data_IF_479277623178
#
_entry.id   IF_479277623178
#
_cell.length_a   1.000
_cell.length_b   1.000
_cell.length_c   1.000
_cell.angle_alpha   90.00
_cell.angle_beta   90.00
_cell.angle_gamma   90.00
#
_symmetry.space_group_name_H-M   'P 1'
#
loop_
_entity.id
_entity.type
_entity.pdbx_description
1 polymer ?
#
# COMPACT_ATOMS: atom_id res chain seq x y z
N UNK A 1 -0.74 -19.24 -2.36
CA UNK A 1 -0.30 -18.52 -3.80
C UNK A 1 -0.48 -16.94 -3.84
N UNK A 2 0.61 -16.29 -3.68
CA UNK A 2 0.60 -15.08 -3.81
C UNK A 2 -0.78 -14.38 -4.12
N UNK A 3 -1.43 -13.01 -3.42
CA UNK A 3 -2.40 -12.84 -3.61
C UNK A 3 -2.34 -11.28 -4.81
N UNK A 4 -1.03 -10.82 -4.92
CA UNK A 4 -0.39 -10.15 -5.81
C UNK A 4 0.61 -10.10 -6.32
N UNK A 5 1.40 -9.79 -7.49
CA UNK A 5 2.73 -10.19 -7.75
C UNK A 5 2.57 -8.76 -8.82
N UNK A 6 3.89 -8.16 -8.40
CA UNK A 6 4.66 -7.14 -9.03
C UNK A 6 4.83 -7.64 -10.66
N UNK A 7 4.64 -7.06 -11.59
CA UNK A 7 4.85 -6.78 -13.25
C UNK A 7 5.07 -5.38 -13.45
N UNK A 8 6.12 -5.31 -14.23
CA UNK A 8 6.38 -4.01 -14.96
C UNK A 8 5.86 -3.60 -16.01
N UNK A 9 4.78 -4.18 -16.64
CA UNK A 9 3.84 -3.92 -17.43
C UNK A 9 2.45 -3.53 -16.32
N UNK A 10 2.29 -3.94 -15.72
CA UNK A 10 1.05 -3.80 -14.67
C UNK A 10 1.14 -2.24 -13.35
N UNK A 11 2.41 -2.58 -12.95
CA UNK A 11 2.50 -1.54 -11.56
C UNK A 11 4.02 -0.74 -12.00
N UNK A 12 4.81 -0.97 -13.39
CA UNK A 12 5.85 0.29 -13.19
C UNK A 12 5.77 1.52 -13.45
N UNK A 13 6.00 2.21 -13.01
CA UNK A 13 5.68 3.52 -12.76
C UNK A 13 6.92 4.50 -13.78
N UNK A 14 7.83 3.61 -14.17
CA UNK A 14 9.32 4.04 -14.40
C UNK A 14 10.04 5.46 -13.60
N UNK A 15 10.00 5.26 -12.47
CA UNK A 15 10.12 5.78 -10.75
C UNK A 15 11.04 4.83 -10.41
N UNK A 16 12.29 5.28 -9.75
CA UNK A 16 12.89 3.75 -9.62
C UNK A 16 12.58 3.32 -8.07
N UNK A 17 12.95 4.72 -7.47
CA UNK A 17 12.39 4.16 -5.13
C UNK A 17 10.99 3.38 -5.40
N UNK A 18 10.00 4.26 -6.46
CA UNK A 18 8.52 3.83 -6.26
C UNK A 18 8.23 3.09 -6.39
N UNK A 19 9.09 2.14 -7.63
CA UNK A 19 8.98 0.64 -8.29
C UNK A 19 9.10 -0.47 -7.30
N UNK A 20 10.37 0.01 -6.42
CA UNK A 20 11.06 -0.82 -5.68
C UNK A 20 10.64 -0.98 -4.17
N UNK A 21 9.99 0.36 -3.78
CA UNK A 21 8.76 0.37 -2.55
C UNK A 21 7.18 -0.65 -2.76
N UNK A 22 6.81 -0.85 -4.38
CA UNK A 22 5.91 -1.26 -4.38
C UNK A 22 5.98 -2.67 -4.49
N UNK A 23 7.08 -2.84 -4.61
CA UNK A 23 7.66 -4.17 -4.61
C UNK A 23 7.71 -5.42 -3.00
N UNK A 24 8.42 -4.26 -2.63
CA UNK A 24 8.29 -4.15 -0.53
C UNK A 24 6.71 -4.41 -0.19
N UNK A 25 5.71 -3.41 -0.65
CA UNK A 25 4.44 -3.35 -0.34
C UNK A 25 3.96 -4.55 -0.45
N UNK A 26 4.11 -4.98 -1.84
CA UNK A 26 3.33 -6.27 -2.42
C UNK A 26 3.67 -7.59 -1.69
N UNK A 27 5.36 -7.65 -0.87
CA UNK A 27 5.50 -8.47 -0.39
C UNK A 27 4.47 -9.00 1.29
N UNK A 28 4.81 -7.34 1.71
CA UNK A 28 4.40 -7.21 3.12
C UNK A 28 3.00 -7.72 3.17
N UNK A 29 2.14 -7.07 1.63
CA UNK A 29 0.43 -7.28 1.59
C UNK A 29 0.68 -8.94 1.58
N UNK A 30 1.58 -9.70 0.40
CA UNK A 30 1.40 -11.11 0.44
C UNK A 30 1.36 -11.80 1.77
N UNK A 31 2.64 -11.67 2.59
CA UNK A 31 2.83 -12.15 3.93
C UNK A 31 1.38 -12.27 5.04
N UNK A 32 0.96 -10.87 5.05
CA UNK A 32 0.28 -10.75 5.42
C UNK A 32 -1.45 -11.37 5.70
N UNK A 33 -1.52 -11.40 4.20
CA UNK A 33 -2.91 -12.36 3.83
C UNK A 33 -2.41 -13.77 3.46
N UNK A 34 -1.43 -14.44 3.61
CA UNK A 34 -1.00 -15.93 3.64
C UNK A 34 -1.41 -16.22 5.46
N UNK A 35 -0.37 -15.36 6.06
CA UNK A 35 -0.89 -15.75 7.83
C UNK A 35 -2.38 -15.53 7.92
N UNK A 36 -2.66 -14.20 7.54
CA UNK A 36 -3.98 -14.39 7.87
C UNK A 36 -5.32 -15.35 7.32
N UNK A 37 -5.22 -16.09 6.35
CA UNK A 37 -5.78 -17.20 5.30
C UNK A 37 -5.73 -18.57 6.01
N UNK A 38 -4.01 -18.84 6.18
CA UNK A 38 -3.15 -19.79 6.67
C UNK A 38 -4.09 -20.09 8.31
N UNK A 39 -4.52 -19.95 8.85
CA UNK A 39 -5.05 -19.54 10.44
C UNK A 39 -3.60 -19.46 11.42
N UNK A 40 -2.98 -18.40 11.13
CA UNK A 40 -1.93 -18.28 11.87
C UNK A 40 -1.84 -17.80 13.04
N UNK A 41 -1.29 -17.68 14.29
CA UNK A 41 -1.16 -17.12 15.49
C UNK A 41 -2.13 -15.43 15.45
N UNK A 42 -2.83 -14.86 16.16
CA UNK A 42 -3.15 -13.56 15.89
C UNK A 42 -2.23 -12.45 15.96
N UNK A 43 -1.39 -13.20 17.10
CA UNK A 43 0.09 -12.28 17.39
C UNK A 43 0.78 -11.96 16.33
N UNK A 44 1.11 -13.01 15.09
CA UNK A 44 2.07 -12.74 14.27
C UNK A 44 0.96 -12.44 13.27
N UNK A 45 -0.40 -12.25 12.80
CA UNK A 45 -1.06 -11.36 12.09
C UNK A 45 -1.17 -10.08 12.07
N UNK A 46 -1.03 -9.86 13.65
CA UNK A 46 -1.47 -8.13 14.27
C UNK A 46 0.43 -7.42 13.55
N UNK A 47 1.29 -8.68 13.96
CA UNK A 47 2.34 -8.06 13.85
C UNK A 47 2.53 -7.64 12.42
N UNK A 48 2.26 -8.45 11.70
CA UNK A 48 2.12 -8.64 9.81
C UNK A 48 1.08 -6.90 9.24
N UNK A 49 0.34 -7.02 10.21
CA UNK A 49 -0.53 -5.76 10.19
C UNK A 49 0.20 -4.77 10.26
N UNK A 50 0.60 -4.32 11.44
CA UNK A 50 1.00 -3.30 11.59
C UNK A 50 2.68 -3.03 11.05
N UNK A 51 3.21 -3.75 10.39
CA UNK A 51 4.36 -4.14 9.59
C UNK A 51 4.06 -3.32 8.07
N UNK A 52 2.77 -4.02 7.32
CA UNK A 52 2.50 -3.14 6.23
C UNK A 52 1.95 -2.05 6.35
N UNK A 53 1.20 -1.40 7.52
CA UNK A 53 0.61 -0.02 7.85
C UNK A 53 1.79 0.96 7.77
N UNK A 54 2.49 0.58 8.70
CA UNK A 54 3.90 1.23 8.95
C UNK A 54 4.88 1.61 7.21
N UNK A 55 4.74 0.44 6.59
CA UNK A 55 5.60 0.65 5.12
C UNK A 55 4.61 1.37 4.37
N UNK A 56 3.36 1.44 4.23
CA UNK A 56 2.62 2.55 3.43
C UNK A 56 2.55 3.32 4.13
N UNK A 57 2.40 4.00 5.47
CA UNK A 57 2.63 5.48 5.84
C UNK A 57 4.20 5.90 5.26
N UNK A 58 5.27 4.95 5.40
CA UNK A 58 6.63 5.42 5.05
C UNK A 58 6.51 6.05 3.45
N UNK A 59 5.86 4.80 2.73
CA UNK A 59 5.99 5.27 1.22
C UNK A 59 5.21 6.37 0.82
N UNK A 60 3.75 6.60 0.88
CA UNK A 60 3.04 7.75 0.72
C UNK A 60 3.84 8.74 1.11
N UNK A 61 4.52 8.94 2.05
CA UNK A 61 5.41 9.92 2.77
C UNK A 61 6.36 10.59 1.65
N UNK A 62 7.30 9.40 1.26
CA UNK A 62 8.28 9.69 0.33
C UNK A 62 7.47 10.08 -0.65
N UNK A 63 6.58 9.79 -1.71
CA UNK A 63 5.94 9.79 -3.03
C UNK A 63 5.25 11.75 -2.60
N UNK A 64 4.94 11.85 -1.90
CA UNK A 64 4.76 13.25 -1.29
C UNK A 64 5.47 14.29 -1.21
N UNK A 65 6.58 13.75 -0.69
CA UNK A 65 7.86 14.76 -0.81
C UNK A 65 8.62 15.06 -2.13
N UNK A 66 8.40 14.02 -2.71
CA UNK A 66 9.26 14.23 -4.29
C UNK A 66 8.25 14.84 -5.27
N UNK A 67 7.07 14.72 -5.47
CA UNK A 67 5.82 15.46 -5.81
C UNK A 67 5.87 16.83 -5.17
N UNK A 68 5.97 17.09 -4.03
CA UNK A 68 5.84 18.48 -3.31
C UNK A 68 7.24 19.04 -4.32
N UNK A 69 8.60 18.42 -4.07
CA UNK A 69 9.59 18.88 -4.07
C UNK A 69 9.52 19.36 -5.80
N UNK A 70 8.94 18.55 -6.47
CA UNK A 70 8.67 18.64 -8.11
C UNK A 70 7.99 19.42 -8.14
N UNK A 71 6.88 19.95 -7.93
CA UNK A 71 5.91 20.61 -8.41
C UNK A 71 5.00 19.83 -9.28
N UNK A 72 4.88 18.64 -8.39
CA UNK A 72 3.83 17.42 -9.67
C UNK A 72 2.21 18.45 -9.21
N UNK A 73 1.80 18.58 -10.50
CA UNK A 73 0.37 19.43 -10.26
C UNK A 73 -0.71 18.84 -9.91
N UNK A 74 -0.72 17.09 -10.00
CA UNK A 74 -1.82 15.78 -9.40
C UNK A 74 -1.42 16.02 -8.15
N UNK A 75 -0.40 16.54 -7.13
CA UNK A 75 -0.27 16.42 -5.74
C UNK A 75 -1.64 16.27 -5.07
N UNK A 76 -2.22 17.47 -4.97
CA UNK A 76 -3.52 17.62 -3.84
C UNK A 76 -4.41 16.06 -3.87
N UNK A 77 -4.89 15.75 -5.98
CA UNK A 77 -5.49 14.73 -5.57
C UNK A 77 -4.93 13.47 -5.30
N UNK A 78 -3.83 13.44 -5.56
CA UNK A 78 -3.25 11.81 -5.42
C UNK A 78 -3.07 12.09 -3.78
N UNK A 79 -2.81 12.63 -3.06
CA UNK A 79 -2.61 12.65 -1.30
C UNK A 79 -3.77 12.16 -0.92
N UNK A 80 -4.99 12.66 -1.56
CA UNK A 80 -6.56 12.64 -1.09
C UNK A 80 -6.78 11.47 -1.06
N UNK A 81 -5.77 10.38 -2.03
CA UNK A 81 -6.34 9.11 -1.90
C UNK A 81 -5.50 8.60 -0.93
N UNK A 82 -4.29 8.75 -1.03
CA UNK A 82 -3.32 8.09 0.11
C UNK A 82 -4.04 8.62 1.48
N UNK A 83 -4.59 9.67 2.26
CA UNK A 83 -4.96 9.56 3.30
C UNK A 83 -6.36 8.83 3.31
N UNK A 84 -7.26 8.52 2.54
CA UNK A 84 -8.30 7.93 2.51
C UNK A 84 -7.73 6.37 2.79
N UNK A 85 -6.79 5.72 2.15
CA UNK A 85 -6.27 4.51 2.42
C UNK A 85 -5.85 4.35 3.89
N UNK A 86 -5.28 5.46 4.53
CA UNK A 86 -4.27 5.44 5.50
C UNK A 86 -5.46 5.68 6.99
N UNK A 87 -6.73 6.34 6.48
CA UNK A 87 -8.02 6.27 7.38
C UNK A 87 -8.77 4.84 7.64
N UNK A 88 -8.46 4.48 6.51
CA UNK A 88 -9.39 2.61 6.52
C UNK A 88 -8.01 1.53 7.16
N UNK A 89 -6.62 1.80 6.78
CA UNK A 89 -5.93 0.81 7.16
C UNK A 89 -5.70 1.14 9.28
N UNK A 90 -5.90 2.49 9.61
CA UNK A 90 -5.91 2.89 11.24
C UNK A 90 -7.38 2.36 11.73
N UNK A 91 -8.23 2.63 11.25
CA UNK A 91 -9.55 1.73 11.53
C UNK A 91 -9.61 0.28 11.68
N UNK A 92 -8.61 -0.11 10.71
CA UNK A 92 -8.61 -1.78 10.80
C UNK A 92 -7.72 -2.25 12.19
N UNK A 93 -6.23 -1.28 12.26
CA UNK A 93 -5.83 -1.67 12.82
C UNK A 93 -6.18 -1.57 14.26
N UNK A 94 -6.77 -0.52 14.66
CA UNK A 94 -7.50 0.06 15.95
C UNK A 94 -8.68 -1.40 16.39
N UNK A 95 -9.12 -1.63 15.64
CA UNK A 95 -10.25 -2.93 15.56
C UNK A 95 -9.86 -4.02 15.77
N UNK A 96 -8.54 -4.33 15.03
CA UNK A 96 -8.00 -5.26 14.86
C UNK A 96 -7.55 -5.46 16.68
N UNK A 97 -6.82 -4.58 16.77
CA UNK A 97 -6.19 -4.33 18.30
C UNK A 97 -7.11 -4.75 19.33
N UNK A 98 -8.18 -4.00 19.30
CA UNK A 98 -8.73 -3.96 20.54
C UNK A 98 -9.73 -5.61 20.35
N UNK A 99 -9.54 -6.33 19.34
CA UNK A 99 -10.42 -7.51 19.33
C UNK A 99 -11.71 -7.75 18.81
N UNK A 100 -11.68 -6.41 18.11
CA UNK A 100 -13.13 -6.21 17.71
C UNK A 100 -13.52 -6.56 15.79
N UNK A 101 -11.96 -6.84 15.16
CA UNK A 101 -12.25 -7.23 13.78
C UNK A 101 -10.85 -8.22 13.84
N UNK A 102 -10.85 -9.37 12.76
CA UNK A 102 -9.56 -10.09 12.27
C UNK A 102 -9.17 -9.48 10.44
N UNK A 103 -8.22 -10.06 10.41
CA UNK A 103 -7.96 -9.86 8.88
C UNK A 103 -8.77 -11.15 8.47
N UNK A 104 -9.16 -10.38 7.11
CA UNK A 104 -9.85 -11.53 6.55
C UNK A 104 -9.41 -11.39 5.04
N UNK A 105 -10.03 -12.49 4.26
CA UNK A 105 -9.53 -12.24 2.40
C UNK A 105 -10.32 -11.12 1.79
N UNK A 106 -11.43 -10.74 2.25
CA UNK A 106 -12.01 -9.64 2.24
C UNK A 106 -11.22 -8.30 2.61
N UNK A 107 -10.34 -8.30 3.76
CA UNK A 107 -9.27 -7.19 3.76
C UNK A 107 -8.02 -7.09 2.91
N UNK A 108 -7.35 -8.36 2.66
CA UNK A 108 -6.85 -8.56 1.64
C UNK A 108 -6.88 -8.10 0.18
N UNK A 109 -8.34 -8.45 -0.51
CA UNK A 109 -8.62 -7.95 -1.14
C UNK A 109 -9.28 -6.64 -1.77
N UNK A 110 -9.13 -6.23 -0.33
CA UNK A 110 -9.73 -4.50 -0.29
C UNK A 110 -7.98 -3.65 -0.73
N UNK A 111 -6.91 -4.25 -0.08
CA UNK A 111 -5.55 -3.49 -0.12
C UNK A 111 -5.57 -4.05 -1.65
N UNK A 112 -5.74 -4.82 -1.95
CA UNK A 112 -5.32 -5.46 -3.42
C UNK A 112 -5.54 -4.63 -4.28
N UNK A 113 -6.97 -4.58 -4.51
CA UNK A 113 -8.12 -3.82 -5.01
C UNK A 113 -7.64 -2.38 -5.44
N UNK A 114 -6.95 -1.67 -3.84
CA UNK A 114 -6.89 -0.50 -4.08
C UNK A 114 -5.53 0.03 -4.33
N UNK A 115 -4.58 -0.86 -4.51
CA UNK A 115 -3.13 -1.20 -5.58
C UNK A 115 -3.15 -1.36 -6.96
N UNK A 116 -4.03 -2.15 -7.14
CA UNK A 116 -4.63 -2.48 -8.49
C UNK A 116 -4.70 -1.07 -9.19
N UNK A 117 -5.75 -0.48 -8.56
CA UNK A 117 -6.37 0.85 -9.01
C UNK A 117 -5.16 2.17 -9.15
N UNK A 118 -4.60 2.01 -7.72
CA UNK A 118 -3.80 3.44 -7.51
C UNK A 118 -2.49 3.48 -8.69
N UNK A 119 -1.85 2.57 -8.34
CA UNK A 119 -0.41 2.30 -8.60
C UNK A 119 -0.52 2.56 -10.29
N UNK A 120 -1.57 1.80 -10.80
CA UNK A 120 -1.39 2.43 -12.86
C UNK A 120 -2.43 3.87 -13.16
N UNK A 121 -2.95 4.65 -12.44
CA UNK A 121 -4.16 5.51 -12.57
C UNK A 121 -3.36 7.06 -12.13
N UNK A 122 -2.70 6.67 -11.07
CA UNK A 122 -2.20 7.68 -9.70
C UNK A 122 -0.53 7.79 -9.80
N UNK A 123 -0.09 7.05 -9.61
CA UNK A 123 1.50 6.49 -9.46
C UNK A 123 2.24 7.19 -10.82
N UNK A 124 1.23 5.85 -11.89
CA UNK A 124 2.06 6.35 -13.21
C UNK A 124 2.10 7.76 -13.84
N UNK A 125 1.51 8.18 -13.21
CA UNK A 125 1.28 9.67 -13.68
C UNK A 125 2.18 10.67 -13.19
N UNK A 126 2.81 10.48 -12.11
CA UNK A 126 3.72 11.35 -11.52
C UNK A 126 5.06 11.72 -12.40
N UNK A 127 5.44 10.07 -13.32
CA UNK A 127 6.67 9.75 -13.66
C UNK A 127 7.18 11.09 -14.55
N UNK A 128 6.73 11.47 -15.35
CA UNK A 128 7.61 12.95 -15.88
C UNK A 128 8.37 14.03 -15.08
N UNK A 129 7.57 14.43 -14.13
CA UNK A 129 7.49 15.09 -13.14
C UNK A 129 8.82 14.74 -11.97
N UNK A 130 8.55 13.60 -11.53
CA UNK A 130 9.78 12.79 -10.75
C UNK A 130 11.15 12.34 -11.11
N UNK A 131 10.87 12.27 -12.40
CA UNK A 131 12.25 12.13 -13.54
C UNK A 131 12.92 13.09 -14.27
N UNK A 132 12.03 14.54 -13.95
CA UNK A 132 13.08 15.68 -14.13
C UNK A 132 13.94 16.20 -13.35
#
# INVERSE_FOLDING_TARGET
MALITWTAAQYGTNVGFADDEHKILFGLLNKLYDEATSGAPRAAIGASLDALIAYVVDHFAHEEKEMIAKKYGGYDRHKAEHEALIGICADLQKNFHAGNAEVTDDVGQLVKGWLDNHIPNFDKGYADALNS
#
